data_IF_629085142142
#
_entry.id   IF_629085142142
#
_cell.length_a   1.000
_cell.length_b   1.000
_cell.length_c   1.000
_cell.angle_alpha   90.00
_cell.angle_beta   90.00
_cell.angle_gamma   90.00
#
_symmetry.space_group_name_H-M   'P 1'
#
loop_
_entity.id
_entity.type
_entity.pdbx_description
1 polymer ?
#
# COMPACT_ATOMS: atom_id res chain seq x y z
N UNK A 1 0.86 -4.02 31.16
CA UNK A 1 1.03 -4.76 30.40
C UNK A 1 2.37 -4.89 29.71
N UNK A 2 3.24 -3.39 29.42
CA UNK A 2 4.37 -3.44 29.05
C UNK A 2 5.66 -3.20 29.75
N UNK A 3 4.83 -2.55 30.72
CA UNK A 3 6.25 -3.00 32.26
C UNK A 3 6.22 -4.57 33.14
N UNK A 4 5.52 -5.26 32.72
CA UNK A 4 5.63 -6.03 33.46
C UNK A 4 6.11 -7.64 32.97
N UNK A 5 6.31 -7.40 31.93
CA UNK A 5 7.13 -8.62 31.31
C UNK A 5 8.48 -8.40 30.60
N UNK A 6 9.69 -8.86 30.99
CA UNK A 6 11.22 -7.81 30.41
C UNK A 6 11.32 -8.52 28.98
N UNK A 7 10.46 -8.21 27.92
CA UNK A 7 11.24 -8.30 26.46
C UNK A 7 11.43 -6.90 26.67
N UNK A 8 13.08 -7.35 26.28
CA UNK A 8 13.92 -6.23 25.77
C UNK A 8 13.38 -5.60 24.21
N UNK A 9 13.74 -4.44 24.16
CA UNK A 9 13.45 -3.44 22.56
C UNK A 9 13.41 -4.43 21.61
N UNK A 10 14.35 -5.92 21.21
CA UNK A 10 14.75 -6.29 20.30
C UNK A 10 13.65 -7.69 20.10
N UNK A 11 13.15 -7.91 21.58
CA UNK A 11 11.67 -8.85 20.91
C UNK A 11 10.62 -8.61 20.73
N UNK A 12 10.18 -6.94 21.10
CA UNK A 12 9.23 -6.22 20.73
C UNK A 12 9.06 -5.83 19.16
N UNK A 13 10.74 -5.84 18.78
CA UNK A 13 10.22 -5.56 17.64
C UNK A 13 9.86 -6.93 16.57
N UNK A 14 11.03 -7.65 16.83
CA UNK A 14 10.43 -8.97 16.33
C UNK A 14 8.50 -9.24 16.55
N UNK A 15 8.24 -9.30 17.34
CA UNK A 15 6.92 -9.53 17.26
C UNK A 15 6.20 -8.53 16.50
N UNK A 16 6.61 -7.04 16.59
CA UNK A 16 5.86 -5.75 15.28
C UNK A 16 6.03 -6.59 14.52
N UNK A 17 7.38 -7.22 13.73
CA UNK A 17 7.25 -7.78 12.41
C UNK A 17 6.53 -8.87 12.18
N UNK A 18 6.87 -9.82 13.10
CA UNK A 18 5.86 -10.93 12.84
C UNK A 18 4.01 -10.64 12.85
N UNK A 19 3.68 -9.76 13.77
CA UNK A 19 2.54 -9.28 13.79
C UNK A 19 1.86 -8.69 11.95
N UNK A 20 3.26 -7.74 11.73
CA UNK A 20 3.05 -7.08 10.34
C UNK A 20 2.79 -8.48 9.31
N UNK A 21 4.00 -8.91 9.59
CA UNK A 21 3.51 -9.69 7.99
C UNK A 21 2.81 -10.59 8.09
N UNK A 22 2.01 -11.29 9.39
CA UNK A 22 0.84 -11.85 9.44
C UNK A 22 -0.27 -11.23 8.84
N UNK A 23 -0.72 -9.90 8.74
CA UNK A 23 -1.39 -8.92 8.78
C UNK A 23 -0.99 -8.77 7.16
N UNK A 24 0.37 -8.64 6.63
CA UNK A 24 0.46 -8.78 5.58
C UNK A 24 -0.21 -9.91 4.34
N UNK A 25 0.16 -11.12 4.61
CA UNK A 25 -0.18 -12.37 4.44
C UNK A 25 -1.73 -12.42 4.73
N UNK A 26 -2.61 -11.80 5.35
CA UNK A 26 -4.35 -12.13 5.92
C UNK A 26 -4.73 -11.19 5.03
N UNK A 27 -4.35 -10.23 4.41
CA UNK A 27 -4.80 -9.09 3.47
C UNK A 27 -5.45 -8.09 4.40
N UNK A 28 -4.92 -8.44 5.82
CA UNK A 28 -5.56 -7.36 6.96
C UNK A 28 -4.91 -5.50 6.63
N UNK A 29 -3.49 -5.60 6.21
CA UNK A 29 -3.34 -4.50 5.91
C UNK A 29 -2.34 -4.64 4.71
N UNK A 30 -3.05 -3.60 3.78
CA UNK A 30 -2.24 -3.33 2.08
C UNK A 30 -0.69 -3.04 2.30
N UNK A 31 -0.21 -3.83 0.94
CA UNK A 31 1.31 -3.41 1.12
C UNK A 31 1.21 -2.54 0.77
N UNK A 32 1.10 -1.91 -0.64
CA UNK A 32 0.93 -0.46 -0.70
C UNK A 32 -0.40 0.60 -0.71
N UNK A 33 -0.40 1.43 -0.08
CA UNK A 33 -1.21 2.59 -0.57
C UNK A 33 -0.54 3.74 -1.10
N UNK A 34 -1.82 3.79 -2.74
CA UNK A 34 -1.03 4.77 -3.13
C UNK A 34 -2.37 6.11 -3.57
N UNK A 35 -2.00 7.36 -3.06
CA UNK A 35 -2.98 7.74 -3.33
C UNK A 35 -3.31 8.78 -4.40
N UNK A 36 -4.38 8.63 -5.11
CA UNK A 36 -5.12 9.36 -6.02
C UNK A 36 -5.87 10.45 -6.54
N UNK A 37 -5.69 11.17 -7.12
CA UNK A 37 -6.27 12.30 -6.87
C UNK A 37 -7.59 12.02 -8.31
N UNK A 38 -8.85 12.14 -7.99
CA UNK A 38 -9.93 11.74 -8.71
C UNK A 38 -10.56 13.31 -9.52
N UNK A 39 -10.25 13.54 -10.57
CA UNK A 39 -11.05 14.60 -10.89
C UNK A 39 -12.23 14.41 -11.84
N UNK A 40 -13.22 14.75 -12.25
CA UNK A 40 -14.28 14.92 -13.06
C UNK A 40 -15.12 13.42 -12.45
N UNK A 41 -15.58 13.39 -11.46
CA UNK A 41 -17.20 12.86 -11.33
C UNK A 41 -17.80 13.08 -10.17
N UNK A 42 -18.36 11.98 -9.55
CA UNK A 42 -19.80 12.62 -8.10
C UNK A 42 -18.74 12.74 -7.43
N UNK A 43 -17.94 12.29 -7.00
CA UNK A 43 -17.24 12.27 -5.63
C UNK A 43 -15.63 12.54 -6.08
N UNK A 44 -15.52 14.18 -6.17
CA UNK A 44 -14.71 14.94 -6.55
C UNK A 44 -13.38 14.53 -5.46
N UNK A 45 -12.20 14.44 -5.40
CA UNK A 45 -11.46 14.35 -4.19
C UNK A 45 -10.17 13.47 -3.96
N UNK A 46 -9.61 13.22 -3.54
CA UNK A 46 -8.80 12.05 -2.96
C UNK A 46 -9.38 10.46 -2.08
N UNK A 47 -8.80 9.56 -3.32
CA UNK A 47 -9.26 8.50 -2.66
C UNK A 47 -7.61 7.54 -2.60
N UNK A 48 -7.59 6.55 -1.67
CA UNK A 48 -6.69 5.50 -1.36
C UNK A 48 -6.50 4.33 -2.42
N UNK A 49 -6.26 3.93 -3.26
CA UNK A 49 -5.39 2.70 -3.92
C UNK A 49 -4.83 1.88 -3.14
N UNK A 50 -5.42 0.69 -2.43
CA UNK A 50 -5.12 -0.04 -1.96
C UNK A 50 -4.30 -1.24 -2.30
N UNK A 51 -3.14 -1.39 -2.17
CA UNK A 51 -2.65 -2.85 -2.80
C UNK A 51 -2.09 -3.88 -1.83
N UNK A 52 -2.59 -5.33 -2.16
CA UNK A 52 -2.24 -6.20 -0.73
C UNK A 52 -1.14 -6.87 -1.76
N UNK A 53 -0.78 -7.57 -0.71
CA UNK A 53 0.13 -8.56 -1.20
C UNK A 53 -0.29 -9.88 -2.14
N UNK A 54 -0.04 -9.86 -3.31
CA UNK A 54 -0.37 -11.37 -4.41
C UNK A 54 -1.67 -10.51 -5.20
N UNK A 55 -1.85 -9.15 -5.24
CA UNK A 55 -2.52 -8.71 -5.70
C UNK A 55 -2.40 -8.72 -7.73
N UNK A 56 -2.89 -8.43 -7.96
CA UNK A 56 -2.59 -8.03 -9.76
C UNK A 56 -2.90 -6.64 -9.67
N UNK A 57 -1.71 -5.75 -10.25
CA UNK A 57 -1.97 -4.72 -9.80
C UNK A 57 -2.69 -3.79 -11.22
N UNK A 58 -3.00 -4.72 -12.59
CA UNK A 58 -4.09 -3.94 -13.50
C UNK A 58 -5.43 -4.32 -13.19
N UNK A 59 -5.67 -5.40 -12.48
CA UNK A 59 -6.48 -5.63 -12.30
C UNK A 59 -7.70 -4.62 -11.46
N UNK A 60 -6.44 -4.89 -10.12
CA UNK A 60 -7.20 -3.62 -8.82
C UNK A 60 -7.48 -1.90 -9.26
N UNK A 61 -6.75 -1.81 -10.38
CA UNK A 61 -6.64 -0.31 -11.04
C UNK A 61 -7.48 -0.11 -11.63
N UNK A 62 -7.73 -0.92 -12.44
CA UNK A 62 -9.04 -1.08 -13.26
C UNK A 62 -10.09 -0.99 -12.50
N UNK A 63 -10.34 -1.70 -11.64
CA UNK A 63 -11.44 -1.49 -10.78
C UNK A 63 -12.37 -0.26 -10.08
N UNK A 64 -10.63 0.09 -9.38
CA UNK A 64 -10.82 1.24 -8.62
C UNK A 64 -10.98 2.49 -9.61
N UNK A 65 -10.71 2.48 -10.98
CA UNK A 65 -11.21 3.62 -11.95
C UNK A 65 -12.44 3.17 -12.52
N UNK A 66 -12.98 1.97 -12.25
CA UNK A 66 -14.82 1.31 -12.18
C UNK A 66 -15.70 2.18 -11.34
N UNK A 67 -15.03 1.60 -9.50
CA UNK A 67 -15.56 2.45 -8.72
C UNK A 67 -16.14 4.07 -8.57
N UNK A 68 -14.89 4.02 -9.09
CA UNK A 68 -14.91 5.76 -8.54
C UNK A 68 -15.01 6.31 -10.21
N UNK A 69 -15.67 6.06 -11.10
CA UNK A 69 -15.91 6.83 -12.36
C UNK A 69 -14.69 7.30 -13.35
N UNK A 70 -13.59 7.49 -12.85
CA UNK A 70 -12.49 7.77 -13.26
C UNK A 70 -12.55 7.78 -15.16
N UNK A 71 -12.56 8.86 -15.49
CA UNK A 71 -12.77 9.65 -16.76
C UNK A 71 -10.79 9.74 -17.67
N UNK A 72 -10.41 9.48 -16.90
CA UNK A 72 -9.01 8.99 -16.83
C UNK A 72 -8.86 7.57 -18.12
N UNK A 73 -7.89 7.60 -18.87
CA UNK A 73 -7.36 6.60 -19.89
C UNK A 73 -7.31 5.35 -19.16
N UNK A 74 -7.47 4.49 -18.92
CA UNK A 74 -7.42 2.96 -18.62
C UNK A 74 -5.87 2.83 -18.93
N UNK A 75 -5.30 2.66 -19.63
CA UNK A 75 -3.58 2.11 -19.96
C UNK A 75 -2.82 3.39 -18.99
N UNK A 76 -3.05 4.52 -19.60
CA UNK A 76 -2.61 5.54 -18.60
C UNK A 76 -2.59 5.51 -17.41
N UNK A 77 -3.56 5.71 -16.51
CA UNK A 77 -4.14 5.24 -15.25
C UNK A 77 -2.91 4.06 -14.77
N UNK A 78 -3.20 2.80 -15.44
CA UNK A 78 -2.42 1.89 -14.63
C UNK A 78 -0.71 1.75 -15.05
N UNK A 79 -0.18 2.53 -15.78
CA UNK A 79 0.81 3.15 -15.96
C UNK A 79 1.22 3.94 -15.22
N UNK A 80 0.80 4.52 -14.32
CA UNK A 80 0.59 5.70 -13.11
C UNK A 80 0.91 4.99 -11.95
N UNK A 81 0.37 3.79 -11.80
CA UNK A 81 -0.05 2.94 -10.65
C UNK A 81 1.47 2.22 -10.66
N UNK A 82 2.07 1.85 -11.86
CA UNK A 82 3.47 1.12 -11.87
C UNK A 82 4.43 2.17 -11.62
N UNK A 83 4.65 3.34 -12.45
CA UNK A 83 5.38 4.42 -11.62
C UNK A 83 5.62 4.49 -10.23
N UNK A 84 4.44 4.89 -9.74
CA UNK A 84 4.27 4.79 -8.32
C UNK A 84 4.73 3.81 -7.63
N UNK A 85 4.17 2.85 -7.84
CA UNK A 85 4.78 1.64 -7.09
C UNK A 85 6.47 1.44 -7.11
N UNK A 86 6.88 1.31 -8.33
CA UNK A 86 8.59 1.56 -8.22
C UNK A 86 9.14 2.22 -7.90
N UNK A 87 8.39 3.90 -7.61
CA UNK A 87 9.04 4.74 -6.70
C UNK A 87 9.40 4.63 -5.25
N UNK A 88 8.23 3.67 -4.73
CA UNK A 88 7.73 3.46 -3.25
C UNK A 88 8.97 2.27 -3.02
N UNK A 89 9.40 1.17 -4.32
CA UNK A 89 9.80 0.17 -4.08
C UNK A 89 11.01 0.56 -3.93
N UNK A 90 11.52 2.01 -4.71
CA UNK A 90 13.34 2.19 -4.57
C UNK A 90 13.38 3.13 -3.22
N UNK A 91 12.30 4.06 -2.85
CA UNK A 91 12.75 4.63 -1.48
C UNK A 91 11.94 3.52 -0.49
N UNK A 92 12.03 2.45 -0.50
CA UNK A 92 12.03 1.59 1.05
C UNK A 92 13.31 0.87 1.09
N UNK A 93 13.68 0.53 -0.40
CA UNK A 93 15.35 0.12 -0.37
C UNK A 93 16.40 1.08 0.26
N UNK A 94 16.09 2.00 0.01
CA UNK A 94 17.17 3.37 0.42
C UNK A 94 17.47 3.71 1.60
N UNK A 95 15.84 3.14 2.17
CA UNK A 95 16.21 3.15 4.03
C UNK A 95 16.48 1.84 4.71
N UNK A 96 17.10 0.90 3.98
CA UNK A 96 17.22 -0.44 4.74
C UNK A 96 18.77 -0.49 4.94
N UNK A 97 19.66 0.30 4.24
CA UNK A 97 20.91 0.53 3.99
C UNK A 97 21.68 1.30 5.21
N UNK A 98 20.68 2.07 5.86
CA UNK A 98 21.08 3.00 7.12
C UNK A 98 20.98 2.65 8.45
N UNK A 99 20.35 1.39 9.03
CA UNK A 99 20.26 0.90 9.77
C UNK A 99 20.86 -0.61 10.38
#
# INVERSE_FOLDING_TARGET
FVEKHGMGGDSKTELIKMVTEKALDARLMPEYVIPVEIEGGASQGNADLLIFRGDNVETVANKFAEEHHLTVDRIQFVASVWQSLAHLSTSTAAKRDEL
#
